data_IF_774798611338
#
_entry.id   IF_774798611338
#
_cell.length_a   1.000
_cell.length_b   1.000
_cell.length_c   1.000
_cell.angle_alpha   90.00
_cell.angle_beta   90.00
_cell.angle_gamma   90.00
#
_symmetry.space_group_name_H-M   'P 1'
#
loop_
_entity.id
_entity.type
_entity.pdbx_description
1 polymer ?
#
# COMPACT_ATOMS: atom_id res chain seq x y z
N UNK A 1 -25.62 -21.19 -0.32
CA UNK A 1 -25.09 -20.19 -0.19
C UNK A 1 -23.40 -20.52 -0.39
N UNK A 2 -23.00 -21.40 0.43
CA UNK A 2 -21.23 -21.27 0.07
C UNK A 2 -20.50 -21.36 -1.32
N UNK A 3 -21.70 -22.36 -2.31
CA UNK A 3 -21.08 -22.13 -3.52
C UNK A 3 -20.78 -20.77 -4.09
N UNK A 4 -22.17 -20.05 -3.90
CA UNK A 4 -22.07 -18.59 -4.31
C UNK A 4 -21.23 -17.50 -3.47
N UNK A 5 -21.05 -17.82 -2.40
CA UNK A 5 -19.74 -16.95 -1.72
C UNK A 5 -18.52 -17.39 -2.02
N UNK A 6 -17.74 -18.73 -2.29
CA UNK A 6 -16.26 -19.45 -2.70
C UNK A 6 -16.22 -18.89 -4.18
N UNK A 7 -17.27 -18.76 -5.21
CA UNK A 7 -17.19 -18.07 -6.63
C UNK A 7 -16.92 -16.27 -6.57
N UNK A 8 -18.07 -15.94 -5.70
CA UNK A 8 -17.06 -14.74 -5.84
C UNK A 8 -15.96 -14.17 -4.83
N UNK A 9 -15.80 -14.98 -3.60
CA UNK A 9 -14.17 -14.26 -2.84
C UNK A 9 -13.07 -15.05 -4.11
N UNK A 10 -13.37 -16.22 -4.67
CA UNK A 10 -12.09 -16.55 -5.41
C UNK A 10 -11.82 -14.91 -6.31
N UNK A 11 -12.84 -14.73 -6.50
CA UNK A 11 -12.17 -13.33 -7.81
C UNK A 11 -12.24 -12.18 -6.77
N UNK A 12 -12.53 -11.87 -5.60
CA UNK A 12 -12.15 -10.21 -4.90
C UNK A 12 -11.40 -11.01 -4.05
N UNK A 13 -11.46 -11.92 -2.93
CA UNK A 13 -9.97 -12.30 -2.30
C UNK A 13 -9.04 -10.98 -2.26
N UNK A 14 -8.42 -10.80 -3.27
CA UNK A 14 -7.20 -10.05 -3.52
C UNK A 14 -7.60 -8.67 -3.23
N UNK A 15 -8.54 -8.38 -3.71
CA UNK A 15 -9.05 -6.33 -3.40
C UNK A 15 -9.32 -6.41 -1.66
N UNK A 16 -10.22 -7.14 -1.72
CA UNK A 16 -9.83 -6.99 -0.17
C UNK A 16 -8.94 -7.41 1.06
N UNK A 17 -8.19 -7.99 0.76
CA UNK A 17 -7.07 -7.85 1.31
C UNK A 17 -6.35 -7.11 1.06
N UNK A 18 -6.10 -5.98 0.14
CA UNK A 18 -5.27 -5.07 -0.25
C UNK A 18 -6.27 -3.82 0.24
N UNK A 19 -7.38 -3.71 0.11
CA UNK A 19 -8.30 -2.40 1.09
C UNK A 19 -7.86 -2.66 2.32
N UNK A 20 -7.94 -4.31 2.97
CA UNK A 20 -8.00 -4.25 4.58
C UNK A 20 -6.10 -3.49 5.23
N UNK A 21 -5.24 -3.94 4.52
CA UNK A 21 -4.49 -3.44 4.86
C UNK A 21 -3.64 -1.98 4.48
N UNK A 22 -4.40 -0.99 3.43
CA UNK A 22 -4.79 0.34 3.40
C UNK A 22 -5.33 0.68 4.42
N UNK A 23 -6.23 0.38 5.22
CA UNK A 23 -6.66 0.54 6.40
C UNK A 23 -5.67 1.06 7.23
N UNK A 24 -5.64 1.95 8.02
CA UNK A 24 -4.51 2.63 9.16
C UNK A 24 -4.88 1.35 10.50
N UNK A 25 -6.17 1.07 10.22
CA UNK A 25 -6.07 0.66 11.87
C UNK A 25 -5.48 -1.48 11.71
N UNK A 26 -5.49 -1.68 10.96
CA UNK A 26 -5.45 -3.18 9.90
C UNK A 26 -3.87 -3.02 10.01
N UNK A 27 -3.02 -4.41 10.16
CA UNK A 27 -1.91 -4.98 9.95
C UNK A 27 -1.85 -6.24 8.84
N UNK A 28 -0.65 -5.71 8.24
CA UNK A 28 -0.60 -7.28 7.44
C UNK A 28 -0.55 -8.41 8.06
N UNK A 29 0.10 -8.55 9.00
CA UNK A 29 -0.27 -9.79 10.09
C UNK A 29 -1.69 -10.26 10.58
N UNK A 30 -2.80 -9.42 10.14
CA UNK A 30 -3.98 -9.96 9.75
C UNK A 30 -4.29 -10.37 8.82
N UNK A 31 -3.80 -10.35 7.62
CA UNK A 31 -4.14 -10.96 6.24
C UNK A 31 -2.81 -12.17 6.46
N UNK A 32 -2.18 -12.17 7.05
CA UNK A 32 -1.14 -12.84 7.12
C UNK A 32 -2.05 -14.57 8.09
N UNK A 33 -2.72 -14.10 8.58
CA UNK A 33 -3.28 -14.91 9.71
C UNK A 33 -4.29 -15.55 9.08
N UNK A 34 -5.81 -14.40 8.78
CA UNK A 34 -6.66 -15.09 7.83
C UNK A 34 -5.72 -15.95 6.71
N UNK A 35 -4.98 -15.93 6.13
CA UNK A 35 -4.73 -16.70 4.78
C UNK A 35 -4.39 -17.82 5.45
N UNK A 36 -3.81 -18.21 6.63
CA UNK A 36 -3.57 -19.52 7.30
C UNK A 36 -4.65 -20.45 7.26
N UNK A 37 -5.82 -19.26 8.05
CA UNK A 37 -6.85 -19.89 8.54
C UNK A 37 -7.90 -20.61 6.83
N UNK A 38 -8.05 -19.65 6.03
CA UNK A 38 -8.81 -20.24 4.33
C UNK A 38 -8.18 -20.44 3.71
N UNK A 39 -6.59 -20.69 3.52
CA UNK A 39 -6.00 -21.88 2.23
C UNK A 39 -4.77 -22.73 2.96
N UNK A 40 -5.03 -22.51 4.33
CA UNK A 40 -4.25 -23.60 4.85
C UNK A 40 -2.25 -24.16 4.80
N UNK A 41 -2.56 -24.99 3.43
CA UNK A 41 -0.97 -25.54 3.17
C UNK A 41 -0.72 -24.70 1.67
N UNK A 42 -1.68 -24.33 1.09
CA UNK A 42 -1.39 -23.19 0.02
C UNK A 42 -1.51 -21.82 0.56
N UNK A 43 -1.44 -21.06 2.03
CA UNK A 43 -1.52 -20.23 2.58
C UNK A 43 0.18 -19.55 2.22
N UNK A 44 0.69 -19.63 2.10
CA UNK A 44 2.40 -18.92 1.69
C UNK A 44 1.92 -18.28 -0.23
N UNK A 45 1.72 -19.50 -0.57
CA UNK A 45 1.37 -19.34 -2.31
C UNK A 45 0.48 -18.03 -2.40
N UNK A 46 -0.50 -17.90 -1.77
CA UNK A 46 -1.55 -17.09 -1.40
C UNK A 46 -1.20 -16.02 -1.07
N UNK A 47 -0.60 -15.65 0.02
CA UNK A 47 0.18 -14.62 0.78
C UNK A 47 1.66 -14.03 -0.04
N UNK A 48 2.09 -14.51 -0.83
CA UNK A 48 3.55 -13.80 -1.96
C UNK A 48 2.37 -13.84 -2.87
N UNK A 49 1.72 -14.07 -3.85
CA UNK A 49 0.45 -13.64 -4.57
C UNK A 49 0.06 -12.31 -3.87
N UNK A 50 -0.32 -12.09 -3.00
CA UNK A 50 -0.52 -10.97 -1.87
C UNK A 50 0.40 -9.56 -2.00
N UNK A 51 1.36 -10.17 -1.46
CA UNK A 51 2.29 -9.32 -1.22
C UNK A 51 3.08 -8.73 -2.63
N UNK A 52 3.42 -9.44 -3.69
CA UNK A 52 3.22 -8.73 -4.87
C UNK A 52 2.48 -7.49 -5.23
N UNK A 53 1.34 -8.35 -5.06
CA UNK A 53 -0.04 -6.92 -5.80
C UNK A 53 0.40 -5.71 -4.47
N UNK A 54 0.42 -5.90 -3.62
CA UNK A 54 0.47 -5.04 -2.77
C UNK A 54 1.67 -3.87 -3.38
N UNK A 55 3.18 -4.57 -3.27
CA UNK A 55 4.09 -3.78 -3.95
C UNK A 55 4.40 -3.03 -5.02
N UNK A 56 3.50 -4.12 -5.94
CA UNK A 56 3.06 -3.15 -6.98
C UNK A 56 2.34 -1.64 -7.06
N UNK A 57 1.07 -2.15 -6.56
CA UNK A 57 0.25 -0.77 -6.33
C UNK A 57 1.10 0.13 -5.33
N UNK A 58 1.80 -0.42 -4.43
CA UNK A 58 2.48 0.82 -3.91
C UNK A 58 3.45 1.91 -4.68
N UNK A 59 4.34 1.05 -5.53
CA UNK A 59 5.07 1.41 -6.59
C UNK A 59 4.89 2.24 -7.59
N UNK A 60 3.64 2.00 -7.99
CA UNK A 60 2.79 2.60 -9.13
C UNK A 60 2.29 4.05 -8.51
N UNK A 61 1.36 4.07 -7.19
CA UNK A 61 1.45 5.28 -6.14
C UNK A 61 2.45 6.10 -6.16
N UNK A 62 3.76 5.72 -5.66
CA UNK A 62 4.88 5.80 -5.31
C UNK A 62 5.83 6.78 -6.77
N UNK A 63 5.61 6.26 -7.91
CA UNK A 63 5.73 6.70 -9.28
C UNK A 63 5.26 8.01 -9.49
N UNK A 64 3.86 8.06 -9.68
CA UNK A 64 2.87 8.91 -9.59
C UNK A 64 3.42 10.08 -9.21
N UNK A 65 3.40 9.76 -7.89
CA UNK A 65 3.70 11.07 -6.94
C UNK A 65 5.23 11.53 -7.30
N UNK A 66 5.82 10.93 -7.86
CA UNK A 66 7.03 11.62 -8.43
C UNK A 66 7.42 12.28 -9.57
N UNK A 67 6.38 11.74 -10.60
CA UNK A 67 5.85 12.55 -11.74
C UNK A 67 5.24 13.61 -12.10
N UNK A 68 4.32 13.46 -10.88
CA UNK A 68 3.46 14.76 -10.44
C UNK A 68 4.15 16.05 -10.35
N UNK A 69 5.75 15.34 -9.08
CA UNK A 69 6.45 16.93 -8.74
C UNK A 69 7.27 17.17 -9.83
N UNK A 70 7.96 16.30 -11.04
CA UNK A 70 8.55 16.40 -11.92
C UNK A 70 7.74 17.78 -12.74
N UNK A 71 6.59 17.31 -13.07
CA UNK A 71 5.75 18.13 -14.12
C UNK A 71 5.68 19.58 -13.16
N UNK A 72 5.32 19.82 -12.63
CA UNK A 72 5.30 21.31 -11.62
C UNK A 72 6.73 21.96 -11.56
N UNK A 73 7.87 21.45 -11.86
CA UNK A 73 9.02 21.90 -11.48
C UNK A 73 9.32 22.25 -13.33
N UNK A 74 9.12 22.39 -13.85
CA UNK A 74 9.07 22.87 -15.39
C UNK A 74 7.66 23.46 -16.00
N UNK A 75 7.44 24.92 -14.72
CA UNK A 75 6.99 26.09 -14.83
C UNK A 75 6.61 26.34 -13.61
N UNK A 76 7.78 27.28 -13.33
CA UNK A 76 7.81 28.20 -12.58
C UNK A 76 9.02 29.01 -13.25
N UNK A 77 9.23 29.66 -13.73
CA UNK A 77 10.08 31.39 -13.86
C UNK A 77 9.41 32.17 -14.05
N UNK A 78 8.64 33.20 -12.76
CA UNK A 78 8.39 34.22 -12.80
C UNK A 78 7.54 34.49 -11.13
N UNK A 79 8.46 34.56 -10.18
CA UNK A 79 8.17 35.42 -8.97
C UNK A 79 6.69 35.33 -8.73
N UNK A 80 5.96 34.80 -7.63
CA UNK A 80 5.37 35.17 -6.54
C UNK A 80 5.23 34.15 -4.99
N UNK A 81 5.38 35.22 -4.20
CA UNK A 81 5.30 33.83 -3.13
C UNK A 81 3.86 33.83 -2.74
N UNK A 82 3.40 32.17 -2.65
CA UNK A 82 2.75 31.78 -1.43
C UNK A 82 2.29 29.91 -1.04
N UNK A 83 2.49 29.66 -0.44
CA UNK A 83 2.13 28.29 -0.07
C UNK A 83 2.36 27.12 -0.20
N UNK A 84 3.51 26.16 -0.42
CA UNK A 84 3.88 24.95 -1.36
C UNK A 84 4.96 24.47 -0.04
N UNK A 85 4.83 24.33 0.99
CA UNK A 85 6.23 23.69 1.51
C UNK A 85 5.39 22.49 2.55
N UNK A 86 4.88 21.89 2.71
CA UNK A 86 4.35 21.56 3.51
C UNK A 86 4.00 19.26 2.79
N UNK A 87 3.97 19.08 1.58
CA UNK A 87 4.13 17.96 0.80
C UNK A 87 5.33 16.88 1.08
N UNK A 88 6.23 17.56 0.52
CA UNK A 88 7.84 16.73 0.79
C UNK A 88 7.95 16.63 1.77
N UNK A 89 7.74 17.41 2.91
CA UNK A 89 8.48 17.16 4.20
C UNK A 89 7.76 16.21 5.33
N UNK A 90 6.29 15.89 5.34
CA UNK A 90 5.42 14.40 5.01
C UNK A 90 6.22 13.23 4.36
N UNK A 91 6.57 13.22 3.62
CA UNK A 91 6.94 11.76 3.16
C UNK A 91 8.33 11.62 3.68
N UNK A 92 9.11 12.72 3.79
CA UNK A 92 10.62 12.33 4.29
C UNK A 92 10.39 11.80 5.23
N UNK A 93 9.51 13.17 6.52
CA UNK A 93 9.45 12.54 7.60
C UNK A 93 8.90 11.25 7.90
N UNK A 94 7.87 10.82 7.13
CA UNK A 94 7.12 9.24 7.01
C UNK A 94 8.02 8.30 6.72
N UNK A 95 9.23 8.66 6.17
CA UNK A 95 10.43 7.57 5.56
C UNK A 95 11.31 7.85 7.24
N UNK A 96 11.44 8.53 7.47
CA UNK A 96 12.13 8.64 8.97
C UNK A 96 11.86 7.67 9.92
N UNK A 97 10.18 8.29 10.34
CA UNK A 97 9.56 7.16 11.03
C UNK A 97 9.63 5.73 11.10
N UNK A 98 9.21 5.50 9.82
CA UNK A 98 9.32 4.12 8.99
C UNK A 98 10.83 3.44 9.02
N UNK A 99 11.89 4.16 8.74
CA UNK A 99 13.42 3.45 9.27
C UNK A 99 13.09 3.58 10.37
N UNK A 100 13.21 4.31 11.48
CA UNK A 100 12.96 4.02 12.64
C UNK A 100 12.69 3.30 13.57
N UNK A 101 11.16 2.79 12.69
CA UNK A 101 10.11 1.57 13.55
C UNK A 101 10.70 0.28 13.56
N UNK A 102 12.21 0.04 12.66
CA UNK A 102 12.77 -1.80 13.39
C UNK A 102 12.80 -1.51 14.58
N UNK A 103 11.76 -1.73 15.66
CA UNK A 103 11.49 -2.47 16.64
C UNK A 103 11.89 -4.25 16.46
N UNK A 104 12.66 -4.25 16.92
CA UNK A 104 13.34 -5.71 17.28
C UNK A 104 12.17 -6.50 17.74
N UNK A 105 10.92 -7.26 17.59
CA UNK A 105 10.74 -8.26 18.50
C UNK A 105 10.04 -8.85 17.52
#
# INVERSE_FOLDING_TARGET
>A
MKRKFDYYWSLCNLAFAVATILDPRLKFKFVEFSYTEIYGHDSKMHLNRFHKVLTDVYYEYANEARNLSKSTSDLDDSNSSTTEIDNDCILESFSKFASASNFNE
#
